data_IF_383551841195
#
_entry.id   IF_383551841195
#
_cell.length_a   1.000
_cell.length_b   1.000
_cell.length_c   1.000
_cell.angle_alpha   90.00
_cell.angle_beta   90.00
_cell.angle_gamma   90.00
#
_symmetry.space_group_name_H-M   'P 1'
#
loop_
_entity.id
_entity.type
_entity.pdbx_description
1 polymer ?
#
# COMPACT_ATOMS: atom_id res chain seq x y z
N UNK A 1 -92.76 -39.23 23.59
CA UNK A 1 -92.42 -39.98 25.16
C UNK A 1 -90.88 -39.56 25.05
N UNK A 2 -90.69 -39.45 26.98
CA UNK A 2 -89.70 -39.10 27.28
C UNK A 2 -88.05 -40.04 26.51
N UNK A 3 -87.13 -39.07 27.00
CA UNK A 3 -85.67 -39.75 27.29
C UNK A 3 -84.89 -41.06 26.68
N UNK A 4 -83.18 -40.68 26.31
CA UNK A 4 -82.64 -40.30 27.19
C UNK A 4 -81.35 -40.51 26.26
N UNK A 5 -80.28 -39.22 27.15
CA UNK A 5 -79.17 -39.25 27.13
C UNK A 5 -78.19 -39.96 26.24
N UNK A 6 -76.86 -39.50 26.42
CA UNK A 6 -75.57 -39.24 26.19
C UNK A 6 -74.67 -40.94 25.24
N UNK A 7 -73.57 -40.43 24.89
CA UNK A 7 -72.26 -40.25 25.73
C UNK A 7 -71.13 -39.38 24.29
N UNK A 8 -70.98 -38.79 24.27
CA UNK A 8 -69.80 -38.52 23.00
C UNK A 8 -68.67 -39.58 22.48
N UNK A 9 -68.73 -39.50 21.86
CA UNK A 9 -67.20 -39.00 20.98
C UNK A 9 -66.96 -38.98 19.28
N UNK A 10 -66.20 -38.10 18.97
CA UNK A 10 -65.91 -37.05 18.26
C UNK A 10 -65.45 -37.74 17.28
N UNK A 11 -66.23 -37.47 16.33
CA UNK A 11 -65.18 -37.93 14.87
C UNK A 11 -64.88 -36.92 14.27
N UNK A 12 -63.35 -36.83 13.63
CA UNK A 12 -63.21 -35.75 12.89
C UNK A 12 -62.31 -36.37 11.70
N UNK A 13 -62.75 -37.00 10.83
CA UNK A 13 -62.37 -36.73 9.24
C UNK A 13 -60.48 -36.65 9.37
N UNK A 14 -60.05 -37.92 8.49
CA UNK A 14 -59.54 -37.96 7.38
C UNK A 14 -59.44 -38.82 6.55
N UNK A 15 -60.20 -39.49 5.23
CA UNK A 15 -60.46 -39.18 4.01
C UNK A 15 -58.79 -39.81 3.55
N UNK A 16 -58.92 -41.02 2.47
CA UNK A 16 -58.58 -42.15 1.84
C UNK A 16 -58.13 -40.51 1.13
N UNK A 17 -56.78 -40.85 0.20
CA UNK A 17 -56.79 -40.75 -0.99
C UNK A 17 -55.51 -41.40 -1.71
N UNK A 18 -55.47 -42.42 -2.65
CA UNK A 18 -54.65 -43.44 -2.91
C UNK A 18 -54.02 -42.48 -4.23
N UNK A 19 -52.64 -43.09 -4.79
CA UNK A 19 -52.51 -43.48 -5.19
C UNK A 19 -52.33 -42.52 -7.12
N UNK A 20 -51.09 -42.51 -7.81
CA UNK A 20 -50.62 -41.85 -8.83
C UNK A 20 -50.93 -40.84 -9.75
N UNK A 21 -49.60 -39.57 -9.50
CA UNK A 21 -49.73 -38.90 -10.40
C UNK A 21 -48.09 -38.13 -9.99
N UNK A 22 -47.01 -38.91 -10.03
CA UNK A 22 -46.23 -38.49 -11.29
C UNK A 22 -45.49 -37.23 -11.56
N UNK A 23 -44.51 -36.75 -10.99
CA UNK A 23 -43.85 -35.99 -11.60
C UNK A 23 -43.60 -34.91 -11.97
N UNK A 24 -42.88 -33.86 -11.29
CA UNK A 24 -42.50 -32.40 -11.39
C UNK A 24 -42.83 -31.91 -9.85
N UNK A 25 -42.22 -30.96 -9.59
CA UNK A 25 -41.54 -29.79 -8.79
C UNK A 25 -41.06 -30.41 -7.13
N UNK A 26 -39.83 -30.64 -7.10
CA UNK A 26 -39.36 -30.71 -6.31
C UNK A 26 -37.50 -30.33 -6.79
N UNK A 27 -37.07 -28.86 -6.76
CA UNK A 27 -36.31 -28.41 -7.02
C UNK A 27 -35.66 -26.97 -6.16
N UNK A 28 -36.18 -27.04 -5.58
CA UNK A 28 -35.74 -25.46 -4.62
C UNK A 28 -34.85 -25.87 -3.31
N UNK A 29 -34.82 -26.85 -3.13
CA UNK A 29 -33.68 -26.60 -1.87
C UNK A 29 -32.51 -27.05 -1.81
N UNK A 30 -31.44 -26.85 -2.37
CA UNK A 30 -29.88 -26.43 -2.21
C UNK A 30 -29.34 -24.74 -2.58
N UNK A 31 -29.44 -23.83 -1.96
CA UNK A 31 -28.51 -23.22 -1.97
C UNK A 31 -27.73 -23.47 -0.93
N UNK A 32 -26.85 -24.48 -1.88
CA UNK A 32 -25.15 -24.56 -0.74
C UNK A 32 -24.15 -23.65 -1.35
N UNK A 33 -24.25 -22.65 -0.57
CA UNK A 33 -23.14 -21.35 -0.47
C UNK A 33 -21.96 -21.99 -0.22
N UNK A 34 -21.47 -22.49 -1.23
CA UNK A 34 -19.87 -22.70 -1.37
C UNK A 34 -18.99 -21.53 -0.66
N UNK A 35 -19.42 -20.63 -0.02
CA UNK A 35 -18.42 -20.09 0.41
C UNK A 35 -17.18 -20.86 0.27
N UNK A 36 -16.60 -20.63 -0.80
CA UNK A 36 -15.23 -21.43 -1.29
C UNK A 36 -14.28 -20.09 -0.59
N UNK A 37 -13.86 -20.63 0.79
CA UNK A 37 -12.91 -19.45 1.67
C UNK A 37 -11.28 -19.48 0.74
N UNK A 38 -11.26 -18.70 -0.21
CA UNK A 38 -10.33 -18.76 -0.73
C UNK A 38 -8.88 -18.83 0.28
N UNK A 39 -8.06 -19.57 0.23
CA UNK A 39 -6.85 -19.93 1.47
C UNK A 39 -6.23 -18.53 0.67
N UNK A 40 -5.88 -17.57 0.92
CA UNK A 40 -4.91 -16.21 1.10
C UNK A 40 -3.96 -17.12 1.63
N UNK A 41 -3.07 -17.98 0.03
CA UNK A 41 -1.50 -18.04 0.70
C UNK A 41 -1.05 -16.83 1.14
N UNK A 42 -0.27 -16.59 2.44
CA UNK A 42 0.56 -15.64 2.95
C UNK A 42 1.78 -15.73 1.55
N UNK A 43 2.23 -14.33 1.33
CA UNK A 43 3.41 -14.55 0.08
C UNK A 43 4.71 -15.25 1.12
N UNK A 44 5.30 -16.50 0.66
CA UNK A 44 6.21 -17.22 1.73
C UNK A 44 7.35 -16.40 2.63
N UNK A 45 7.14 -15.10 2.24
CA UNK A 45 8.11 -14.11 2.83
C UNK A 45 7.80 -13.00 3.26
N UNK A 46 8.31 -12.29 4.16
CA UNK A 46 7.59 -10.98 4.55
C UNK A 46 8.66 -9.83 5.11
N UNK A 47 8.65 -9.19 5.34
CA UNK A 47 9.83 -7.95 5.32
C UNK A 47 10.47 -7.87 6.17
N UNK A 48 9.62 -8.30 7.43
CA UNK A 48 9.71 -8.64 9.14
C UNK A 48 10.59 -9.60 9.14
N UNK A 49 11.03 -10.66 8.13
CA UNK A 49 12.68 -11.92 8.28
C UNK A 49 13.57 -10.50 7.73
N UNK A 50 13.90 -9.72 7.22
CA UNK A 50 15.01 -9.20 7.24
C UNK A 50 15.49 -8.41 8.21
N UNK A 51 17.11 -8.69 8.23
CA UNK A 51 17.53 -7.84 8.84
C UNK A 51 19.06 -7.40 8.51
N UNK A 52 18.64 -5.80 8.39
CA UNK A 52 19.92 -4.73 7.99
C UNK A 52 20.90 -4.86 8.70
N UNK A 53 21.74 -4.44 8.07
CA UNK A 53 23.11 -4.18 9.02
C UNK A 53 23.51 -2.20 8.95
N UNK A 54 24.69 -1.65 9.37
CA UNK A 54 25.07 -0.67 9.36
C UNK A 54 24.27 0.30 8.52
N UNK A 55 23.94 1.61 8.83
CA UNK A 55 23.45 2.44 7.16
C UNK A 55 24.89 2.96 7.67
N UNK A 56 25.49 3.15 6.36
CA UNK A 56 27.10 3.66 5.92
C UNK A 56 26.93 5.14 5.22
N UNK A 57 25.25 4.99 4.23
CA UNK A 57 24.93 6.14 3.50
C UNK A 57 23.46 6.79 3.54
N UNK A 58 22.81 7.54 3.63
CA UNK A 58 22.07 7.66 3.52
C UNK A 58 20.95 8.08 4.91
N UNK A 59 19.41 8.09 5.01
CA UNK A 59 18.83 8.05 6.10
C UNK A 59 18.79 7.07 6.94
N UNK A 60 19.05 6.93 8.55
CA UNK A 60 18.48 6.11 9.51
C UNK A 60 17.48 5.48 9.09
N UNK A 61 16.90 4.32 9.57
CA UNK A 61 15.38 4.16 10.17
C UNK A 61 15.42 2.95 10.61
N UNK A 62 14.30 2.78 11.24
CA UNK A 62 13.74 1.30 11.95
C UNK A 62 13.09 0.60 11.35
N UNK A 63 12.92 -0.94 12.13
CA UNK A 63 11.88 -1.77 11.25
C UNK A 63 10.59 -1.47 11.56
N UNK A 64 9.78 -0.58 12.51
CA UNK A 64 8.43 -0.03 12.64
C UNK A 64 8.61 1.25 11.27
N UNK A 65 9.66 2.17 11.62
CA UNK A 65 9.57 2.80 10.23
C UNK A 65 8.81 2.57 8.95
N UNK A 66 9.27 1.19 8.76
CA UNK A 66 9.20 0.56 7.08
C UNK A 66 7.65 0.12 7.43
N UNK A 67 6.90 -0.03 8.58
CA UNK A 67 5.41 -0.46 8.32
C UNK A 67 4.42 0.60 7.35
N UNK A 68 3.61 0.31 6.46
CA UNK A 68 2.93 0.73 5.71
C UNK A 68 3.64 1.60 4.54
N UNK A 69 5.06 1.52 4.85
CA UNK A 69 5.93 1.51 3.40
C UNK A 69 5.94 0.87 2.29
N UNK A 70 6.48 1.39 0.75
CA UNK A 70 6.74 0.41 -0.56
C UNK A 70 8.31 0.35 0.08
N UNK A 71 8.77 -0.73 0.40
CA UNK A 71 9.87 -0.86 0.59
C UNK A 71 11.20 -1.83 -0.87
N UNK A 72 11.72 -0.89 -1.28
CA UNK A 72 12.82 -1.99 -2.12
C UNK A 72 14.13 -2.35 -1.22
N UNK A 73 14.46 -3.17 -1.51
CA UNK A 73 15.96 -4.21 -1.42
C UNK A 73 16.67 -4.22 -2.20
N UNK A 74 17.51 -3.28 -2.99
CA UNK A 74 18.46 -3.58 -3.77
C UNK A 74 19.68 -3.93 -3.62
N UNK A 75 19.63 -5.27 -3.81
CA UNK A 75 21.14 -5.97 -3.71
C UNK A 75 22.31 -5.43 -4.81
N UNK A 76 23.62 -4.88 -4.21
CA UNK A 76 24.48 -4.31 -4.84
C UNK A 76 25.79 -4.67 -4.74
N UNK A 77 26.95 -4.20 -5.11
CA UNK A 77 28.03 -3.74 -4.70
C UNK A 77 29.24 -2.79 -6.02
N UNK A 78 29.84 -2.33 -5.03
CA UNK A 78 31.05 -1.38 -5.28
C UNK A 78 31.50 -1.99 -7.15
N UNK A 79 31.74 -3.20 -7.05
CA UNK A 79 32.64 -4.09 -8.36
C UNK A 79 31.96 -4.89 -8.98
N UNK A 80 30.40 -4.52 -8.92
CA UNK A 80 29.34 -4.74 -9.80
C UNK A 80 28.75 -3.68 -10.83
N UNK A 81 29.75 -4.05 -12.07
CA UNK A 81 29.67 -2.70 -13.24
C UNK A 81 27.42 -2.67 -13.24
N UNK A 82 27.11 -3.84 -13.39
CA UNK A 82 25.55 -3.73 -14.16
C UNK A 82 25.18 -2.59 -12.70
N UNK A 83 24.98 -3.18 -11.67
CA UNK A 83 24.81 -2.74 -10.22
C UNK A 83 25.08 -1.06 -10.47
N UNK A 84 26.07 -0.85 -10.69
CA UNK A 84 26.94 0.94 -10.64
C UNK A 84 25.77 1.72 -12.17
N UNK A 85 25.71 0.80 -13.34
CA UNK A 85 24.79 1.42 -14.30
C UNK A 85 23.72 1.46 -13.66
N UNK A 86 22.69 0.86 -12.55
CA UNK A 86 21.32 1.18 -12.58
C UNK A 86 21.44 2.21 -10.89
N UNK A 87 22.19 2.57 -10.59
CA UNK A 87 21.92 3.86 -9.28
C UNK A 87 21.65 4.91 -9.93
N UNK A 88 21.84 5.26 -10.88
CA UNK A 88 21.00 6.41 -11.55
C UNK A 88 19.26 6.19 -11.54
N UNK A 89 19.02 5.31 -12.08
CA UNK A 89 17.64 4.49 -11.87
C UNK A 89 17.20 4.48 -10.56
N UNK A 90 17.45 4.21 -9.21
CA UNK A 90 17.14 4.26 -8.37
C UNK A 90 17.19 5.51 -7.23
N UNK A 91 18.24 6.37 -8.01
CA UNK A 91 18.13 8.02 -7.72
C UNK A 91 16.67 8.55 -7.62
N UNK A 92 16.56 8.23 -8.97
CA UNK A 92 15.06 9.03 -9.79
C UNK A 92 13.74 8.20 -9.22
N UNK A 93 14.11 7.17 -8.90
CA UNK A 93 12.90 6.46 -8.48
C UNK A 93 12.74 6.64 -6.69
N UNK A 94 13.76 7.06 -5.85
CA UNK A 94 13.89 7.55 -4.87
C UNK A 94 12.97 9.44 -4.67
N UNK A 95 14.02 10.16 -5.76
CA UNK A 95 13.42 11.53 -5.62
C UNK A 95 12.18 11.56 -6.49
N UNK A 96 11.48 10.89 -6.49
CA UNK A 96 9.92 10.70 -6.96
C UNK A 96 9.25 10.44 -6.44
N UNK A 97 9.28 9.27 -5.38
CA UNK A 97 8.63 8.63 -4.46
C UNK A 97 8.98 8.35 -3.25
N UNK A 98 10.24 8.98 -2.85
CA UNK A 98 10.20 9.06 -1.01
C UNK A 98 9.41 9.65 -0.47
N UNK A 99 8.72 10.76 -1.33
CA UNK A 99 7.68 11.46 -0.36
C UNK A 99 6.27 11.03 0.32
N UNK A 100 5.94 9.68 -1.28
CA UNK A 100 4.85 9.39 -1.86
C UNK A 100 4.81 7.56 -0.87
N UNK A 101 5.71 7.58 -0.30
CA UNK A 101 5.56 6.29 0.89
C UNK A 101 6.51 5.38 0.21
N UNK A 102 7.30 5.47 -1.09
CA UNK A 102 8.55 4.68 -1.07
C UNK A 102 9.84 4.69 -0.09
N UNK A 103 10.37 3.45 -0.06
CA UNK A 103 12.00 3.74 0.97
C UNK A 103 12.76 2.65 0.30
N UNK A 104 13.39 2.77 -0.35
CA UNK A 104 14.99 1.95 -1.03
C UNK A 104 15.80 1.83 0.25
N UNK A 105 16.50 0.34 0.34
CA UNK A 105 17.38 0.18 1.35
C UNK A 105 18.13 -0.39 0.08
N UNK A 106 19.49 -0.09 0.29
CA UNK A 106 20.36 -0.59 -0.43
C UNK A 106 21.80 -1.71 0.01
N UNK A 107 21.16 -2.55 0.29
CA UNK A 107 22.58 -3.62 1.26
C UNK A 107 23.87 -3.75 0.04
N UNK A 108 24.93 -3.90 0.34
CA UNK A 108 25.99 -3.66 -0.13
C UNK A 108 26.75 -4.86 0.03
N UNK A 109 26.75 -5.80 -1.14
CA UNK A 109 26.92 -7.31 -0.56
C UNK A 109 28.22 -8.30 -1.42
N UNK A 110 29.16 -6.68 -1.47
CA UNK A 110 30.49 -7.45 -1.43
C UNK A 110 31.80 -6.98 -0.75
N UNK A 111 31.31 -6.61 0.55
CA UNK A 111 32.39 -5.97 1.67
C UNK A 111 33.01 -5.08 1.60
N UNK A 112 32.21 -4.27 0.51
CA UNK A 112 32.86 -2.77 0.35
C UNK A 112 33.46 -1.86 1.50
N UNK A 113 34.48 -1.07 1.29
CA UNK A 113 34.75 -0.15 2.70
C UNK A 113 33.62 1.10 2.86
N UNK A 114 32.97 1.71 3.99
CA UNK A 114 32.93 2.83 4.07
C UNK A 114 32.65 4.11 3.56
N UNK A 115 34.32 4.27 3.35
CA UNK A 115 34.75 5.08 1.97
C UNK A 115 33.86 4.84 0.71
N UNK A 116 34.49 4.03 0.35
CA UNK A 116 34.48 3.50 -1.50
C UNK A 116 33.14 3.85 -1.41
N UNK A 117 31.94 3.22 -1.08
CA UNK A 117 30.49 3.20 -0.58
C UNK A 117 29.75 5.09 -0.87
N UNK A 118 30.48 5.64 0.20
CA UNK A 118 30.04 6.70 0.16
C UNK A 118 30.63 7.54 -0.41
N UNK A 119 31.82 7.58 -1.18
CA UNK A 119 32.34 8.35 -2.41
C UNK A 119 31.34 7.91 -3.54
N UNK A 120 31.00 6.89 -4.03
CA UNK A 120 30.16 6.26 -5.27
C UNK A 120 29.12 6.97 -4.93
N UNK A 121 28.44 7.09 -3.52
CA UNK A 121 26.75 7.34 -3.36
C UNK A 121 27.03 8.96 -3.78
N UNK A 122 27.93 9.79 -3.21
CA UNK A 122 28.24 11.10 -3.48
C UNK A 122 28.20 11.80 -5.07
N UNK A 123 29.43 10.60 -5.74
CA UNK A 123 28.92 11.15 -6.98
C UNK A 123 27.73 11.19 -7.43
N UNK A 124 26.63 10.05 -7.51
CA UNK A 124 25.71 9.90 -7.96
C UNK A 124 24.75 10.41 -7.45
N UNK A 125 25.12 11.68 -6.40
CA UNK A 125 24.01 12.10 -5.78
C UNK A 125 22.76 11.71 -5.04
N UNK A 126 22.92 10.09 -4.57
CA UNK A 126 22.14 8.83 -4.22
C UNK A 126 21.54 9.55 -2.80
N UNK A 127 20.34 9.98 -2.43
CA UNK A 127 19.89 9.67 -1.20
C UNK A 127 19.41 9.19 -0.34
N UNK A 128 19.33 7.67 -0.93
CA UNK A 128 18.70 6.77 -0.42
C UNK A 128 19.58 5.96 0.43
N UNK A 129 18.85 5.37 1.62
CA UNK A 129 19.76 4.42 2.61
C UNK A 129 20.68 3.17 1.45
N UNK A 130 21.57 3.45 2.01
CA UNK A 130 22.80 2.13 1.96
C UNK A 130 23.20 1.76 3.23
N UNK A 131 23.09 0.05 3.15
CA UNK A 131 23.53 -0.53 4.63
C UNK A 131 25.07 -1.55 4.55
N UNK A 132 25.54 -1.74 5.48
CA UNK A 132 26.79 -2.82 5.41
C UNK A 132 26.38 -4.12 5.26
N UNK A 133 25.80 -4.87 4.12
CA UNK A 133 25.10 -5.77 4.07
C UNK A 133 23.21 -5.88 4.61
N UNK A 134 23.15 -7.17 4.41
CA UNK A 134 21.66 -7.41 5.03
C UNK A 134 21.83 -8.99 5.13
N UNK A 135 20.78 -9.31 6.40
CA UNK A 135 20.48 -10.87 6.17
C UNK A 135 19.00 -10.73 5.57
N UNK A 136 18.68 -12.05 4.97
CA UNK A 136 16.89 -12.75 4.89
C UNK A 136 17.30 -13.77 4.53
N UNK A 137 15.90 -14.45 4.11
CA UNK A 137 15.43 -16.11 3.60
C UNK A 137 15.71 -15.98 2.84
N UNK A 138 15.81 -15.23 1.59
CA UNK A 138 16.22 -15.60 0.21
C UNK A 138 17.55 -15.58 -0.46
N UNK A 139 17.37 -17.05 -1.41
CA UNK A 139 19.03 -17.17 -1.89
C UNK A 139 18.84 -16.13 -3.18
N UNK A 140 19.55 -15.30 -3.09
CA UNK A 140 20.62 -14.49 -4.22
C UNK A 140 20.86 -15.28 -5.31
N UNK A 141 20.66 -15.27 -6.57
CA UNK A 141 21.32 -15.97 -7.49
C UNK A 141 22.61 -15.01 -8.22
N UNK A 142 22.30 -13.60 -7.89
CA UNK A 142 23.37 -12.81 -7.88
C UNK A 142 22.90 -11.64 -8.14
N UNK A 143 23.97 -10.33 -8.39
CA UNK A 143 23.74 -9.18 -8.42
C UNK A 143 23.78 -8.92 -9.78
N UNK A 144 23.07 -7.40 -10.22
CA UNK A 144 21.74 -7.05 -9.36
C UNK A 144 20.73 -6.99 -8.64
N UNK A 145 20.38 -7.49 -7.79
CA UNK A 145 18.89 -8.48 -7.19
C UNK A 145 17.85 -7.22 -6.48
N UNK A 146 16.73 -7.27 -7.10
CA UNK A 146 15.97 -6.17 -6.26
C UNK A 146 14.79 -7.18 -5.56
N UNK A 147 14.32 -6.69 -4.30
CA UNK A 147 12.87 -7.42 -3.75
C UNK A 147 12.31 -6.03 -3.62
N UNK A 148 10.76 -6.34 -3.74
CA UNK A 148 9.83 -4.43 -3.71
C UNK A 148 8.84 -5.73 -2.52
N UNK A 149 8.94 -4.80 -2.12
CA UNK A 149 7.56 -5.34 -0.57
C UNK A 149 6.52 -4.51 -0.68
N UNK A 150 5.23 -4.64 -0.65
CA UNK A 150 4.01 -3.60 -0.56
C UNK A 150 4.48 -3.07 1.25
N UNK A 151 3.07 -2.43 1.51
CA UNK A 151 2.55 -1.81 2.68
C UNK A 151 2.78 -2.46 3.51
N UNK A 152 1.82 -3.87 3.21
CA UNK A 152 1.67 -5.00 3.92
C UNK A 152 2.83 -5.94 4.37
N UNK A 153 4.35 -5.28 4.01
CA UNK A 153 5.85 -6.22 4.07
C UNK A 153 5.79 -7.64 3.69
N UNK A 154 4.76 -7.55 1.89
CA UNK A 154 4.53 -9.07 1.45
C UNK A 154 5.54 -8.46 0.02
N UNK A 155 5.96 -9.65 -0.27
CA UNK A 155 7.22 -9.52 -1.33
C UNK A 155 6.19 -9.57 -2.74
N UNK A 156 6.41 -8.42 -3.51
CA UNK A 156 5.17 -8.18 -4.94
C UNK A 156 6.20 -7.95 -6.20
N UNK A 157 7.82 -8.45 -6.05
CA UNK A 157 8.41 -8.32 -6.96
C UNK A 157 10.01 -8.70 -6.49
N UNK A 158 10.65 -10.25 -6.99
CA UNK A 158 11.86 -10.32 -6.91
C UNK A 158 12.92 -10.74 -7.77
N UNK A 159 13.97 -9.88 -8.31
CA UNK A 159 14.45 -10.21 -9.14
C UNK A 159 15.42 -9.21 -9.97
N UNK A 160 15.88 -8.94 -11.28
CA UNK A 160 16.61 -7.50 -11.53
C UNK A 160 16.36 -6.96 -11.79
N UNK A 161 16.88 -5.63 -11.50
CA UNK A 161 15.98 -3.89 -11.04
C UNK A 161 16.04 -3.77 -12.38
N UNK A 162 16.46 -3.64 -14.00
CA UNK A 162 16.18 -3.91 -15.50
C UNK A 162 15.00 -4.60 -15.66
N UNK A 163 14.09 -5.23 -15.32
CA UNK A 163 12.93 -5.88 -15.28
C UNK A 163 12.28 -5.10 -15.43
N UNK A 164 11.10 -4.36 -17.00
CA UNK A 164 10.05 -3.76 -16.81
C UNK A 164 9.11 -4.09 -15.59
N UNK A 165 9.13 -5.74 -14.88
CA UNK A 165 8.01 -5.58 -13.81
C UNK A 165 8.44 -5.05 -12.71
N UNK A 166 9.54 -4.83 -12.46
CA UNK A 166 10.30 -3.87 -11.28
C UNK A 166 9.86 -2.53 -10.53
N UNK A 167 9.99 -1.65 -11.71
CA UNK A 167 9.15 -0.78 -11.94
C UNK A 167 7.57 -0.36 -11.68
N UNK A 168 6.99 -1.23 -12.45
CA UNK A 168 5.76 -1.68 -12.36
C UNK A 168 5.22 -1.99 -10.79
N UNK A 169 5.75 -3.16 -10.18
CA UNK A 169 5.50 -3.37 -8.60
C UNK A 169 5.43 -2.44 -7.83
N UNK A 170 6.41 -1.33 -8.29
CA UNK A 170 6.23 -0.19 -7.39
C UNK A 170 5.60 0.46 -7.26
N UNK A 171 5.45 0.94 -8.56
CA UNK A 171 3.65 1.81 -9.03
C UNK A 171 2.38 1.01 -8.84
N UNK A 172 2.57 -0.06 -8.71
CA UNK A 172 1.34 -1.04 -8.31
C UNK A 172 0.97 -0.97 -6.87
N UNK A 173 2.28 -0.99 -6.10
CA UNK A 173 2.36 -0.79 -4.56
C UNK A 173 1.78 0.47 -4.11
N UNK A 174 2.48 1.52 -4.28
CA UNK A 174 2.37 2.26 -4.14
C UNK A 174 0.51 3.20 -4.51
N UNK A 175 0.25 2.30 -5.53
CA UNK A 175 -1.17 3.06 -5.75
C UNK A 175 -2.11 2.62 -4.93
N UNK A 176 -1.99 0.95 -4.27
CA UNK A 176 -2.69 -0.08 -3.90
C UNK A 176 -2.57 0.50 -2.33
N UNK A 177 -1.19 1.49 -1.57
CA UNK A 177 -1.16 1.78 -0.32
C UNK A 177 -2.14 2.40 0.18
N UNK A 178 -2.06 3.79 -1.39
CA UNK A 178 -3.11 5.14 -1.17
C UNK A 178 -4.27 4.56 -1.63
N UNK A 179 -4.89 3.86 -1.92
CA UNK A 179 -6.22 3.42 -1.92
C UNK A 179 -6.67 2.78 -0.86
N UNK A 180 -5.82 1.97 0.29
CA UNK A 180 -6.21 1.56 1.05
C UNK A 180 -6.05 2.41 2.31
N UNK A 181 -5.20 3.49 2.62
CA UNK A 181 -5.17 4.35 2.96
C UNK A 181 -6.49 5.36 2.79
N UNK A 182 -6.90 5.54 1.39
CA UNK A 182 -8.23 6.74 1.02
C UNK A 182 -9.46 5.50 1.65
N UNK A 183 -9.59 4.12 1.56
CA UNK A 183 -11.05 3.58 1.61
C UNK A 183 -10.98 3.66 3.58
N UNK A 184 -9.46 3.12 4.18
CA UNK A 184 -9.37 3.27 5.56
C UNK A 184 -10.51 4.90 5.82
N UNK A 185 -9.40 5.76 5.48
CA UNK A 185 -9.53 7.13 6.33
C UNK A 185 -11.02 7.74 5.30
N UNK A 186 -11.76 6.73 4.63
CA UNK A 186 -13.08 7.43 4.13
C UNK A 186 -14.17 6.42 5.07
N UNK A 187 -14.02 5.64 5.62
CA UNK A 187 -14.31 4.87 6.62
C UNK A 187 -14.29 5.73 7.93
N UNK A 188 -13.19 6.91 8.05
CA UNK A 188 -13.02 8.08 9.06
C UNK A 188 -13.04 9.33 8.80
N UNK A 189 -14.15 9.77 8.35
CA UNK A 189 -14.64 11.00 8.10
C UNK A 189 -13.86 12.28 7.96
N UNK A 190 -12.46 12.70 7.70
CA UNK A 190 -11.82 13.13 8.06
C UNK A 190 -10.51 12.97 7.37
N UNK A 191 -10.19 12.65 6.22
CA UNK A 191 -9.12 12.71 4.96
C UNK A 191 -8.36 14.21 4.41
N UNK A 192 -7.46 14.18 4.67
CA UNK A 192 -6.80 15.92 3.34
C UNK A 192 -6.59 15.06 2.12
N UNK A 193 -7.30 16.07 1.03
CA UNK A 193 -7.00 16.58 -0.17
C UNK A 193 -5.58 15.93 -0.07
N UNK A 194 -4.87 16.76 0.03
CA UNK A 194 -3.19 16.57 0.07
C UNK A 194 -2.73 16.18 1.54
N UNK A 195 -1.79 15.87 1.73
CA UNK A 195 -1.16 15.48 3.16
C UNK A 195 0.02 16.58 3.44
N UNK A 196 0.04 16.26 4.98
CA UNK A 196 1.12 17.40 5.09
C UNK A 196 2.26 17.93 4.26
N UNK A 197 2.13 19.53 3.76
CA UNK A 197 3.62 19.51 3.23
C UNK A 197 3.66 20.74 3.28
N UNK A 198 5.22 21.35 3.05
CA UNK A 198 4.98 23.09 2.55
C UNK A 198 4.53 23.28 1.56
N UNK A 199 3.37 25.23 1.47
CA UNK A 199 3.08 25.39 0.84
C UNK A 199 3.75 27.09 0.29
N UNK A 200 3.76 27.64 -0.68
CA UNK A 200 4.35 28.64 -1.30
C UNK A 200 2.91 29.25 -1.54
N UNK A 201 3.12 30.60 -1.44
CA UNK A 201 2.14 31.89 -2.05
C UNK A 201 3.13 32.47 -3.07
N UNK A 202 2.47 33.09 -3.96
CA UNK A 202 2.85 33.88 -4.99
C UNK A 202 4.46 34.90 -4.46
N UNK A 203 4.26 35.14 -3.52
CA UNK A 203 5.61 36.06 -2.84
C UNK A 203 6.68 35.42 -2.02
N UNK A 204 6.79 34.19 -2.53
CA UNK A 204 7.63 33.00 -1.81
C UNK A 204 7.55 32.48 -0.46
N UNK A 205 6.60 33.09 0.45
CA UNK A 205 6.11 33.04 1.74
C UNK A 205 6.07 31.54 1.88
N UNK A 206 6.14 30.84 3.45
CA UNK A 206 5.85 29.50 3.36
C UNK A 206 5.11 29.13 4.29
N UNK A 207 4.22 28.18 4.05
CA UNK A 207 3.91 27.26 5.41
C UNK A 207 3.25 26.02 5.26
N UNK A 208 3.58 25.35 6.53
CA UNK A 208 3.48 23.91 6.49
C UNK A 208 1.99 23.72 7.01
N UNK A 209 1.41 22.89 6.27
CA UNK A 209 0.10 22.40 6.42
C UNK A 209 -0.53 21.04 5.58
N UNK A 210 -1.78 20.58 5.88
CA UNK A 210 -2.25 19.38 5.62
C UNK A 210 -3.34 20.23 4.46
N UNK A 211 -3.82 20.01 3.62
CA UNK A 211 -4.81 20.42 2.70
C UNK A 211 -6.07 19.17 2.84
N UNK A 212 -6.95 19.85 3.70
CA UNK A 212 -8.44 19.09 3.70
C UNK A 212 -9.22 19.18 2.89
N UNK A 213 -9.38 20.13 2.14
CA UNK A 213 -10.56 19.80 1.21
C UNK A 213 -10.39 21.36 0.10
N UNK A 214 -11.03 21.91 -1.15
CA UNK A 214 -11.26 23.05 -1.93
C UNK A 214 -12.76 23.09 -2.30
N UNK A 215 -13.18 24.31 -1.43
CA UNK A 215 -14.57 24.56 -1.50
C UNK A 215 -14.45 25.93 -1.78
N UNK A 216 -15.29 26.45 -2.93
CA UNK A 216 -15.34 28.09 -3.61
C UNK A 216 -14.06 28.73 -4.02
N UNK A 217 -13.11 27.96 -4.25
CA UNK A 217 -12.01 28.39 -4.84
C UNK A 217 -10.91 28.83 -3.88
N UNK A 218 -11.47 28.19 -2.62
CA UNK A 218 -10.66 28.41 -1.40
C UNK A 218 -9.79 26.79 -0.61
N UNK A 219 -8.41 26.92 -0.55
CA UNK A 219 -8.01 25.58 -0.17
C UNK A 219 -8.21 25.69 1.74
N UNK A 220 -8.99 24.41 2.56
CA UNK A 220 -9.06 24.49 3.29
C UNK A 220 -7.63 23.67 4.24
N UNK A 221 -6.84 24.53 4.78
CA UNK A 221 -5.86 24.01 5.35
C UNK A 221 -5.78 23.59 6.99
N UNK A 222 -5.57 22.72 7.19
CA UNK A 222 -5.10 22.33 8.74
C UNK A 222 -3.32 22.22 8.84
N UNK A 223 -3.33 23.56 9.86
CA UNK A 223 -1.70 23.87 10.08
C UNK A 223 -1.24 22.83 11.06
N UNK A 224 0.07 22.81 11.69
CA UNK A 224 0.81 22.50 12.89
C UNK A 224 0.59 22.29 13.47
N UNK A 225 0.01 23.67 14.17
CA UNK A 225 -0.87 23.93 15.62
C UNK A 225 -2.32 23.06 15.79
N UNK A 226 -2.54 22.57 14.50
CA UNK A 226 -4.06 21.82 14.44
C UNK A 226 -5.02 22.93 13.98
N UNK A 227 -5.19 23.84 13.67
CA UNK A 227 -5.70 25.37 13.49
C UNK A 227 -6.05 25.26 11.97
N UNK A 228 -7.54 25.52 11.60
CA UNK A 228 -8.10 25.32 10.74
C UNK A 228 -8.30 26.48 9.78
N UNK A 229 -7.83 26.70 8.47
CA UNK A 229 -7.66 27.90 7.88
C UNK A 229 -8.36 27.81 6.62
N UNK A 230 -8.79 29.03 6.08
CA UNK A 230 -9.32 29.11 4.30
C UNK A 230 -8.37 29.83 3.71
N UNK A 231 -7.50 29.61 2.21
CA UNK A 231 -6.74 30.19 1.77
C UNK A 231 -6.98 30.35 0.15
N UNK A 232 -6.52 31.50 -0.09
CA UNK A 232 -7.47 31.97 -1.74
C UNK A 232 -6.04 30.58 -2.61
N UNK A 233 -6.54 30.11 -3.48
CA UNK A 233 -6.44 29.35 -3.96
C UNK A 233 -5.53 30.21 -5.37
N UNK A 234 -5.83 30.75 -5.69
CA UNK A 234 -5.47 32.08 -6.51
C UNK A 234 -3.96 32.71 -6.49
N UNK A 235 -3.45 32.62 -5.00
CA UNK A 235 -2.49 33.43 -4.19
C UNK A 235 -1.32 32.33 -4.08
N UNK A 236 -1.50 30.95 -4.69
CA UNK A 236 -0.35 30.07 -4.10
C UNK A 236 0.58 30.11 -5.76
N UNK A 237 1.24 29.58 -5.52
CA UNK A 237 2.44 29.21 -6.38
C UNK A 237 1.99 28.60 -7.50
N UNK A 238 2.78 29.09 -8.76
CA UNK A 238 1.76 28.03 -9.99
C UNK A 238 2.20 26.23 -9.47
N UNK A 239 3.28 25.81 -9.11
CA UNK A 239 3.21 24.64 -8.93
C UNK A 239 2.32 23.95 -7.57
N UNK A 240 1.91 24.38 -6.55
CA UNK A 240 1.21 24.38 -5.99
C UNK A 240 -0.59 24.09 -5.90
N UNK A 241 -0.71 25.10 -7.03
CA UNK A 241 -1.89 25.26 -7.75
C UNK A 241 -1.99 24.17 -8.65
N UNK A 242 -1.31 23.75 -9.82
CA UNK A 242 -1.23 22.43 -10.47
C UNK A 242 -1.41 20.99 -9.41
N UNK A 243 -0.52 20.80 -8.73
CA UNK A 243 -0.93 20.06 -7.27
C UNK A 243 -2.23 19.64 -6.83
N UNK A 244 -2.69 20.77 -6.83
CA UNK A 244 -3.95 20.49 -6.33
C UNK A 244 -4.99 20.55 -7.43
N UNK A 245 -4.86 20.97 -8.37
CA UNK A 245 -5.80 20.15 -9.85
C UNK A 245 -5.19 18.99 -9.48
N UNK A 246 -4.50 18.20 -9.72
CA UNK A 246 -4.49 16.98 -10.08
C UNK A 246 -4.86 16.35 -9.29
N UNK A 247 -4.36 16.65 -7.53
CA UNK A 247 -5.28 15.96 -6.32
C UNK A 247 -6.46 16.07 -6.33
N UNK A 248 -7.32 17.09 -7.50
CA UNK A 248 -8.65 17.07 -7.84
C UNK A 248 -9.34 16.21 -8.50
N UNK A 249 -8.44 15.78 -9.81
CA UNK A 249 -8.91 14.62 -10.81
C UNK A 249 -8.95 13.57 -10.46
N UNK A 250 -7.90 12.86 -9.33
CA UNK A 250 -7.74 11.58 -8.70
C UNK A 250 -9.32 10.87 -7.83
#
# INVERSE_FOLDING_TARGET
MSCSSNFFCRCFVRNEMNSRILRSLISILSCFCLVTASTLTAAPHTLSEWSFGEVVHGETFTKESLKGKVVVVDYWGTHCPPCLALIPHLVKLDDKYRDKGLKIIAPESQGSSKDAITRLMKKHQAQYTVTAGCSGPLQLRGLPHAVVFNAQGQIVFSGHPADSAFDRSIKNALKESRSANYSRDAISSNQPLIGHRTWTNQDGQKIKATLLAVENGKAKFRLTNGSVTLYDITKLSLFDKELIQDALKD
#
